data_IF_618117701685
#
_entry.id   IF_618117701685
#
_cell.length_a   1.000
_cell.length_b   1.000
_cell.length_c   1.000
_cell.angle_alpha   90.00
_cell.angle_beta   90.00
_cell.angle_gamma   90.00
#
_symmetry.space_group_name_H-M   'P 1'
#
loop_
_entity.id
_entity.type
_entity.pdbx_description
1 polymer ?
#
# COMPACT_ATOMS: atom_id res chain seq x y z
N UNK A 1 -4.46 -28.93 21.45
CA UNK A 1 -3.28 -28.76 20.90
C UNK A 1 -2.60 -27.75 21.15
N UNK A 2 -1.40 -27.67 20.81
CA UNK A 2 -0.62 -26.22 20.34
C UNK A 2 -1.19 -26.11 18.76
N UNK A 3 -1.15 -24.28 18.68
CA UNK A 3 -1.95 -23.71 17.82
C UNK A 3 -0.47 -23.90 16.71
N UNK A 4 -0.45 -24.89 15.67
CA UNK A 4 0.36 -25.11 14.98
C UNK A 4 0.92 -24.02 14.27
N UNK A 5 1.85 -23.38 13.71
CA UNK A 5 2.77 -22.39 12.76
C UNK A 5 1.73 -21.48 11.71
N UNK A 6 1.02 -22.66 10.48
CA UNK A 6 -0.04 -22.01 9.64
C UNK A 6 -0.98 -21.70 10.12
N UNK A 7 -1.28 -22.14 11.28
CA UNK A 7 -2.87 -21.59 11.62
C UNK A 7 -2.50 -20.36 12.91
N UNK A 8 -1.55 -20.28 13.10
CA UNK A 8 -1.14 -19.09 13.92
C UNK A 8 -0.84 -17.75 13.30
N UNK A 9 -0.06 -18.10 12.31
CA UNK A 9 -0.41 -17.07 10.65
C UNK A 9 -1.78 -16.92 10.58
N UNK A 10 -2.75 -17.58 9.88
CA UNK A 10 -3.78 -17.80 9.59
C UNK A 10 -4.53 -16.59 10.48
N UNK A 11 -4.78 -16.80 11.83
CA UNK A 11 -5.23 -16.54 12.74
C UNK A 11 -4.86 -15.29 13.08
N UNK A 12 -3.95 -14.81 13.19
CA UNK A 12 -2.96 -13.32 12.94
C UNK A 12 -3.65 -12.73 12.13
N UNK A 13 -3.73 -12.69 11.28
CA UNK A 13 -4.26 -12.44 10.08
C UNK A 13 -6.07 -11.78 10.30
N UNK A 14 -6.36 -12.58 10.08
CA UNK A 14 -8.33 -12.77 10.29
C UNK A 14 -8.22 -11.84 11.96
N UNK A 15 -7.80 -12.16 12.76
CA UNK A 15 -7.69 -11.58 14.50
C UNK A 15 -7.21 -10.05 14.33
N UNK A 16 -6.39 -9.65 13.02
CA UNK A 16 -5.81 -8.24 13.27
C UNK A 16 -5.17 -8.13 14.27
N UNK A 17 -3.98 -9.70 14.93
CA UNK A 17 -3.51 -9.54 15.96
C UNK A 17 -1.73 -9.29 15.34
N UNK A 18 -0.42 -9.73 16.09
CA UNK A 18 0.53 -9.93 15.50
C UNK A 18 0.71 -11.55 15.86
N UNK A 19 1.21 -12.28 14.95
CA UNK A 19 1.70 -14.07 15.33
C UNK A 19 1.82 -14.40 16.60
N UNK A 20 3.18 -13.86 16.56
CA UNK A 20 3.99 -13.92 18.19
C UNK A 20 2.98 -13.25 19.64
N UNK A 21 1.64 -12.51 19.37
CA UNK A 21 0.45 -12.47 20.30
C UNK A 21 -0.69 -13.67 20.50
N UNK A 22 -0.06 -14.68 19.48
CA UNK A 22 -1.02 -15.49 19.42
C UNK A 22 0.31 -17.24 20.04
N UNK A 23 0.96 -16.39 19.10
CA UNK A 23 2.26 -18.08 19.59
C UNK A 23 3.78 -17.09 19.93
N UNK A 24 4.11 -16.95 21.72
CA UNK A 24 5.09 -16.07 21.57
C UNK A 24 6.48 -16.87 20.96
N UNK A 25 6.81 -18.81 21.00
CA UNK A 25 7.54 -18.82 20.13
C UNK A 25 7.97 -18.30 18.95
N UNK A 26 6.97 -18.10 17.86
CA UNK A 26 6.91 -17.31 17.13
C UNK A 26 7.80 -15.87 16.99
N UNK A 27 8.49 -15.17 17.98
CA UNK A 27 8.94 -14.24 17.89
C UNK A 27 10.37 -14.07 17.16
N UNK A 28 11.20 -14.85 17.54
CA UNK A 28 12.38 -14.63 17.02
C UNK A 28 12.25 -15.25 15.26
N UNK A 29 11.70 -16.12 14.96
CA UNK A 29 11.20 -16.26 13.73
C UNK A 29 10.81 -15.24 12.93
N UNK A 30 9.53 -14.30 13.24
CA UNK A 30 8.65 -13.37 12.64
C UNK A 30 10.16 -12.06 12.99
N UNK A 31 10.88 -12.26 13.48
CA UNK A 31 12.25 -10.86 13.50
C UNK A 31 12.67 -11.62 12.82
N UNK A 32 13.16 -12.65 12.78
CA UNK A 32 14.35 -12.71 11.35
C UNK A 32 13.42 -12.45 10.19
N UNK A 33 12.53 -13.29 9.74
CA UNK A 33 11.85 -12.78 8.51
C UNK A 33 11.77 -10.77 8.18
N UNK A 34 11.41 -10.59 9.30
CA UNK A 34 11.18 -8.63 9.67
C UNK A 34 12.60 -8.03 9.27
N UNK A 35 13.80 -9.09 9.48
CA UNK A 35 15.03 -8.43 9.64
C UNK A 35 16.05 -8.82 8.39
N UNK A 36 15.09 -9.92 7.62
CA UNK A 36 15.93 -10.46 6.26
C UNK A 36 15.26 -10.18 5.25
N UNK A 37 14.06 -9.93 4.70
CA UNK A 37 13.76 -9.19 4.04
C UNK A 37 14.54 -7.48 3.80
N UNK A 38 14.84 -7.77 2.47
CA UNK A 38 14.54 -6.46 1.73
C UNK A 38 13.27 -5.99 1.32
N UNK A 39 12.76 -4.98 2.13
CA UNK A 39 11.17 -4.63 1.92
C UNK A 39 11.74 -4.01 0.68
N UNK A 40 10.71 -4.91 0.23
CA UNK A 40 10.53 -4.39 -1.63
C UNK A 40 9.43 -3.48 -1.71
N UNK A 41 9.39 -2.18 -2.09
CA UNK A 41 8.58 -1.36 -2.22
C UNK A 41 7.80 -1.39 -3.43
N UNK A 42 7.86 -2.29 -4.11
CA UNK A 42 7.80 -2.79 -5.36
C UNK A 42 6.42 -3.64 -5.01
N UNK A 43 4.96 -2.85 -4.75
CA UNK A 43 4.00 -3.44 -4.26
C UNK A 43 3.05 -3.49 -5.37
N UNK A 44 3.97 -3.98 -6.47
CA UNK A 44 3.35 -4.56 -8.46
C UNK A 44 3.35 -5.91 -8.28
N UNK A 45 3.55 -6.68 -7.04
CA UNK A 45 3.14 -7.92 -7.28
C UNK A 45 2.03 -8.50 -6.83
N UNK A 46 1.03 -9.75 -7.74
CA UNK A 46 0.03 -9.70 -7.05
C UNK A 46 -0.41 -10.29 -5.84
N UNK A 47 -0.24 -9.72 -4.69
CA UNK A 47 -0.87 -10.03 -3.35
C UNK A 47 -2.07 -9.37 -2.77
N UNK A 48 -2.18 -9.67 -1.85
CA UNK A 48 -3.21 -9.22 -0.79
C UNK A 48 -2.77 -7.42 -0.45
N UNK A 49 -2.92 -6.46 -1.07
CA UNK A 49 -2.71 -5.24 -0.72
C UNK A 49 -3.60 -4.51 0.48
N UNK A 50 -3.64 -4.34 1.89
CA UNK A 50 -4.61 -3.91 2.88
C UNK A 50 -5.08 -2.61 1.97
N UNK A 51 -5.90 -2.62 1.54
CA UNK A 51 -6.78 -0.78 1.13
C UNK A 51 -7.44 -0.03 1.96
N UNK A 52 -7.53 1.24 1.97
CA UNK A 52 -8.13 2.46 2.72
C UNK A 52 -9.54 2.43 2.06
N UNK A 53 -10.59 2.93 3.04
CA UNK A 53 -11.91 2.48 2.94
C UNK A 53 -12.16 3.47 1.77
N UNK A 54 -11.58 4.56 1.17
CA UNK A 54 -11.30 5.41 -0.04
C UNK A 54 -10.71 4.29 -1.06
N UNK A 55 -10.31 3.69 -0.96
CA UNK A 55 -9.16 2.66 -1.96
C UNK A 55 -10.35 1.79 -2.09
N UNK A 56 -10.70 1.00 -2.15
CA UNK A 56 -12.00 0.39 -1.30
C UNK A 56 -13.11 0.69 -2.22
N UNK A 57 -13.76 1.96 -1.88
CA UNK A 57 -15.07 3.13 -2.20
C UNK A 57 -14.30 2.73 -4.22
N UNK A 58 -13.25 3.76 -4.18
CA UNK A 58 -12.50 3.75 -5.61
C UNK A 58 -12.77 2.34 -6.60
N UNK A 59 -12.40 1.41 -6.19
CA UNK A 59 -11.85 0.26 -6.62
C UNK A 59 -13.54 -0.95 -7.16
N UNK A 60 -14.59 -0.18 -6.06
CA UNK A 60 -15.59 -0.84 -6.14
C UNK A 60 -16.51 -0.08 -7.57
N UNK A 61 -16.21 0.86 -7.42
CA UNK A 61 -17.11 2.24 -8.63
C UNK A 61 -16.27 1.90 -9.81
N UNK A 62 -14.32 1.81 -9.97
CA UNK A 62 -13.96 1.51 -10.79
C UNK A 62 -14.92 -0.60 -11.54
N UNK A 63 -14.67 -0.96 -10.78
CA UNK A 63 -15.21 -2.55 -11.16
C UNK A 63 -16.75 -2.49 -12.29
N UNK A 64 -17.71 -1.44 -11.88
CA UNK A 64 -18.71 -1.32 -12.05
C UNK A 64 -18.65 -0.84 -13.63
N UNK A 65 -17.69 -0.19 -14.09
CA UNK A 65 -17.51 0.42 -15.21
C UNK A 65 -17.30 0.20 -16.11
N UNK A 66 -17.73 -0.05 -17.11
CA UNK A 66 -17.13 -0.63 -18.85
C UNK A 66 -16.12 0.00 -19.10
N UNK A 67 -15.31 -1.36 -19.79
CA UNK A 67 -14.07 -1.11 -20.20
C UNK A 67 -13.18 0.33 -20.73
N UNK A 68 -14.20 0.90 -21.79
CA UNK A 68 -13.79 2.24 -22.49
C UNK A 68 -13.87 3.41 -20.83
N UNK A 69 -14.72 3.25 -20.13
CA UNK A 69 -14.96 4.34 -19.52
C UNK A 69 -14.15 3.86 -18.02
N UNK A 70 -13.15 2.92 -17.91
CA UNK A 70 -11.70 2.04 -17.48
C UNK A 70 -10.79 3.13 -17.73
N UNK A 71 -10.66 2.98 -19.02
CA UNK A 71 -9.23 3.40 -19.58
C UNK A 71 -9.36 5.23 -19.42
N UNK A 72 -10.41 5.40 -19.72
CA UNK A 72 -10.55 7.36 -20.00
C UNK A 72 -10.28 7.95 -18.29
N UNK A 73 -11.19 7.19 -17.18
CA UNK A 73 -10.91 7.56 -15.77
C UNK A 73 -9.02 7.18 -15.31
N UNK A 74 -8.68 6.30 -16.26
CA UNK A 74 -7.04 6.03 -15.49
C UNK A 74 -6.44 7.38 -16.36
N UNK A 75 -6.71 7.69 -17.34
CA UNK A 75 -5.70 8.47 -18.12
C UNK A 75 -6.24 9.63 -17.39
N UNK A 76 -7.32 10.27 -16.94
CA UNK A 76 -7.72 11.71 -16.38
C UNK A 76 -7.08 11.46 -15.19
N UNK A 77 -6.68 10.27 -14.33
CA UNK A 77 -5.83 10.88 -13.31
C UNK A 77 -4.58 10.42 -12.99
N UNK A 78 -3.86 10.42 -14.27
CA UNK A 78 -2.86 10.16 -14.89
C UNK A 78 -2.30 11.70 -15.00
N UNK A 79 -3.28 12.51 -15.69
CA UNK A 79 -3.01 13.92 -16.33
C UNK A 79 -3.00 14.22 -15.31
N UNK A 80 -4.29 14.34 -14.24
CA UNK A 80 -4.13 15.26 -12.86
C UNK A 80 -3.15 14.90 -12.18
N UNK A 81 -2.31 13.73 -12.04
CA UNK A 81 -1.04 13.97 -10.87
C UNK A 81 0.33 14.34 -11.72
N UNK A 82 -0.09 14.40 -12.85
CA UNK A 82 1.60 15.25 -14.04
C UNK A 82 1.18 16.59 -13.84
N UNK A 83 -0.45 17.22 -13.78
CA UNK A 83 -0.31 18.80 -12.96
C UNK A 83 0.31 18.77 -11.97
N UNK A 84 -0.47 18.42 -11.18
CA UNK A 84 0.00 18.34 -9.58
C UNK A 84 1.65 17.93 -9.33
N UNK A 85 2.18 17.32 -9.82
CA UNK A 85 3.51 17.10 -9.76
C UNK A 85 4.26 18.69 -10.54
N UNK A 86 3.83 19.13 -12.08
CA UNK A 86 4.14 20.27 -12.70
C UNK A 86 3.83 21.61 -11.26
N UNK A 87 3.34 21.84 -10.89
CA UNK A 87 2.85 22.85 -9.98
C UNK A 87 3.79 22.93 -8.35
N UNK A 88 3.55 21.62 -8.28
CA UNK A 88 4.59 21.40 -7.03
C UNK A 88 6.29 21.75 -7.18
N UNK A 89 6.74 21.59 -8.21
CA UNK A 89 8.42 21.54 -8.65
C UNK A 89 7.98 23.21 -9.15
N UNK A 90 7.19 24.08 -9.71
CA UNK A 90 7.36 25.77 -10.09
C UNK A 90 6.93 26.26 -8.47
N UNK A 91 6.47 25.69 -7.62
CA UNK A 91 6.22 26.06 -6.30
C UNK A 91 6.98 26.27 -5.42
N UNK A 92 8.06 24.47 -5.76
CA UNK A 92 9.57 24.53 -5.01
C UNK A 92 10.39 25.62 -5.77
N UNK A 93 10.66 25.87 -6.86
CA UNK A 93 11.23 26.86 -8.05
C UNK A 93 11.08 28.10 -7.12
N UNK A 94 9.69 28.55 -7.32
CA UNK A 94 9.90 29.85 -6.69
C UNK A 94 10.03 30.28 -5.22
N UNK A 95 10.04 29.33 -4.13
CA UNK A 95 10.40 29.48 -2.99
C UNK A 95 11.79 29.52 -3.41
N UNK A 96 12.92 28.96 -3.32
CA UNK A 96 14.01 28.29 -3.88
C UNK A 96 14.83 29.95 -4.58
N UNK A 97 14.23 30.84 -5.46
CA UNK A 97 14.16 31.99 -5.88
C UNK A 97 14.31 32.80 -4.75
N UNK A 98 13.05 32.73 -4.29
CA UNK A 98 13.03 34.07 -3.33
C UNK A 98 13.97 34.21 -1.64
N UNK A 99 14.56 32.76 -1.91
CA UNK A 99 15.66 32.40 -0.59
C UNK A 99 16.92 32.40 -0.71
N UNK A 100 17.12 32.92 -2.34
CA UNK A 100 18.14 33.22 -3.00
C UNK A 100 18.18 34.86 -3.32
N UNK A 101 17.49 35.69 -2.70
CA UNK A 101 17.16 37.05 -2.51
C UNK A 101 17.32 37.32 -1.68
#
# INVERSE_FOLDING_TARGET
APLNTDAALKFSVLLRVKPEELRPDLADLMNYVRSSGTYDDNFEGGGWRMVSRQQADLLNLFDILPESEKEKLIDRLKGQNELYKEAFQNMLAAQKRLKNQ
#
